data_IF_137136149964
#
_entry.id   IF_137136149964
#
_cell.length_a   1.000
_cell.length_b   1.000
_cell.length_c   1.000
_cell.angle_alpha   90.00
_cell.angle_beta   90.00
_cell.angle_gamma   90.00
#
_symmetry.space_group_name_H-M   'P 1'
#
loop_
_entity.id
_entity.type
_entity.pdbx_description
1 polymer ?
#
# COMPACT_ATOMS: atom_id res chain seq x y z
N UNK A 1 13.13 -6.98 -1.71
CA UNK A 1 14.06 -6.47 -0.72
C UNK A 1 13.40 -5.38 0.07
N UNK A 2 13.45 -5.35 1.48
CA UNK A 2 13.19 -4.75 2.64
C UNK A 2 13.21 -2.73 1.90
N UNK A 3 11.96 -1.71 2.17
CA UNK A 3 12.24 -0.48 1.66
C UNK A 3 13.32 0.22 2.15
N UNK A 4 13.95 -0.91 3.62
CA UNK A 4 15.13 -0.09 3.62
C UNK A 4 16.75 0.06 2.60
N UNK A 5 16.79 -1.80 2.53
CA UNK A 5 17.66 -2.56 1.45
C UNK A 5 17.34 -0.98 0.46
N UNK A 6 16.15 -0.62 -0.56
CA UNK A 6 16.13 -0.23 -1.15
C UNK A 6 16.36 0.98 -0.89
N UNK A 7 16.13 1.30 -0.12
CA UNK A 7 16.71 2.83 0.38
C UNK A 7 18.31 3.15 -0.31
N UNK A 8 18.98 2.50 -0.04
CA UNK A 8 20.45 2.54 -0.76
C UNK A 8 20.76 2.58 -2.04
N UNK A 9 19.74 2.24 -2.92
CA UNK A 9 19.54 2.77 -4.30
C UNK A 9 19.63 4.07 -4.78
N UNK A 10 19.25 4.99 -3.74
CA UNK A 10 19.14 6.28 -4.22
C UNK A 10 19.59 7.39 -3.06
N UNK A 11 21.35 7.03 -2.26
CA UNK A 11 21.76 8.22 -1.20
C UNK A 11 21.61 9.20 -1.32
N UNK A 12 21.42 9.61 -2.54
CA UNK A 12 21.38 11.60 -2.41
C UNK A 12 20.09 11.83 -2.18
N UNK A 13 18.72 10.94 -2.43
CA UNK A 13 17.45 11.19 -2.84
C UNK A 13 16.71 11.67 -1.19
N UNK A 14 16.23 12.66 -1.04
CA UNK A 14 15.39 12.65 0.08
C UNK A 14 14.54 12.03 0.68
N UNK A 15 14.69 11.55 2.13
CA UNK A 15 13.25 10.41 2.68
C UNK A 15 12.25 10.50 1.65
N UNK A 16 11.53 10.98 1.83
CA UNK A 16 9.96 11.45 0.68
C UNK A 16 10.54 10.39 -0.36
N UNK A 17 11.82 10.81 -1.52
CA UNK A 17 11.66 10.83 -2.54
C UNK A 17 11.97 8.71 -2.65
N UNK A 18 12.49 8.63 -1.59
CA UNK A 18 12.83 6.82 -1.57
C UNK A 18 11.74 6.42 -1.16
N UNK A 19 10.51 6.68 -0.57
CA UNK A 19 8.92 6.08 -0.33
C UNK A 19 8.54 6.04 -1.32
N UNK A 20 8.43 7.45 -2.05
CA UNK A 20 7.84 7.48 -3.46
C UNK A 20 8.83 6.21 -4.18
N UNK A 21 9.63 6.36 -4.56
CA UNK A 21 10.25 5.47 -5.56
C UNK A 21 9.95 3.79 -5.02
N UNK A 22 10.31 3.80 -3.66
CA UNK A 22 10.27 2.23 -3.22
C UNK A 22 8.19 1.99 -3.42
N UNK A 23 7.56 2.60 -3.50
CA UNK A 23 5.77 2.66 -3.36
C UNK A 23 5.37 2.54 -5.15
N UNK A 24 5.97 3.07 -6.38
CA UNK A 24 6.38 2.84 -7.32
C UNK A 24 7.04 1.32 -8.40
N UNK A 25 8.32 1.50 -7.44
CA UNK A 25 9.05 0.15 -7.95
C UNK A 25 9.53 -1.57 -7.14
N UNK A 26 9.05 -1.21 -5.90
CA UNK A 26 8.54 -2.16 -5.18
C UNK A 26 10.49 -2.03 -4.47
N UNK A 27 10.33 -3.89 -3.88
CA UNK A 27 11.70 -4.07 -3.78
C UNK A 27 12.77 -4.98 -4.60
N UNK A 28 12.36 -4.65 -5.82
CA UNK A 28 12.96 -6.02 -7.14
C UNK A 28 14.42 -5.14 -7.62
N UNK A 29 15.43 -5.37 -7.31
CA UNK A 29 16.84 -4.66 -7.91
C UNK A 29 16.77 -4.59 -9.33
N UNK A 30 16.02 -5.62 -9.97
CA UNK A 30 15.61 -4.97 -11.39
C UNK A 30 14.94 -3.79 -11.80
N UNK A 31 14.06 -3.45 -11.16
CA UNK A 31 13.48 -2.16 -11.19
C UNK A 31 14.51 -0.62 -10.85
N UNK A 32 14.92 -1.20 -9.19
CA UNK A 32 15.59 -0.26 -8.69
C UNK A 32 16.66 0.24 -9.68
N UNK A 33 17.34 -0.71 -10.29
CA UNK A 33 18.72 0.04 -10.66
C UNK A 33 18.63 0.86 -12.44
N UNK A 34 16.58 0.84 -12.49
CA UNK A 34 16.17 1.63 -14.10
C UNK A 34 16.46 3.03 -13.69
N UNK A 35 16.43 3.56 -12.29
CA UNK A 35 16.56 4.82 -12.07
C UNK A 35 18.12 5.54 -11.71
N UNK A 36 18.39 6.51 -12.13
CA UNK A 36 19.35 7.13 -12.12
C UNK A 36 19.27 7.74 -10.61
N UNK A 37 20.06 7.91 -9.77
CA UNK A 37 20.35 8.19 -8.54
C UNK A 37 20.63 10.02 -8.53
N UNK A 38 21.36 10.02 -9.73
CA UNK A 38 21.69 11.66 -9.69
C UNK A 38 20.83 12.52 -10.31
N UNK A 39 19.53 11.72 -11.14
CA UNK A 39 18.63 12.49 -11.45
C UNK A 39 17.35 12.99 -10.42
N UNK A 40 16.44 13.70 -10.71
CA UNK A 40 14.87 13.90 -9.93
C UNK A 40 14.33 13.15 -10.02
N UNK A 41 13.13 12.41 -9.25
CA UNK A 41 12.37 11.27 -9.15
C UNK A 41 11.39 11.48 -10.41
N UNK A 42 10.89 12.64 -10.75
CA UNK A 42 10.58 13.42 -11.76
C UNK A 42 10.97 12.66 -13.18
N UNK A 43 12.06 12.95 -13.54
CA UNK A 43 12.40 12.56 -14.56
C UNK A 43 12.78 10.93 -14.96
N UNK A 44 13.65 10.18 -13.45
CA UNK A 44 13.12 8.46 -13.58
C UNK A 44 11.81 8.26 -14.06
N UNK A 45 11.03 8.76 -14.04
CA UNK A 45 9.56 8.21 -13.67
C UNK A 45 8.92 8.84 -15.45
N UNK A 46 9.13 9.94 -15.71
CA UNK A 46 8.91 10.24 -16.77
C UNK A 46 9.90 9.02 -18.17
N UNK A 47 11.18 9.17 -17.82
CA UNK A 47 12.26 8.98 -18.89
C UNK A 47 12.47 7.39 -18.63
N UNK A 48 12.05 6.64 -17.55
CA UNK A 48 12.46 5.52 -16.92
C UNK A 48 10.76 4.56 -17.72
N UNK A 49 10.00 4.89 -17.16
CA UNK A 49 8.45 4.22 -17.11
C UNK A 49 7.57 4.78 -18.50
N UNK A 50 6.82 6.33 -18.18
CA UNK A 50 6.23 7.11 -18.87
C UNK A 50 6.47 7.13 -20.58
N UNK A 51 7.88 7.49 -21.09
CA UNK A 51 8.18 7.54 -22.46
C UNK A 51 8.43 6.30 -23.07
N UNK A 52 7.73 6.18 -23.87
CA UNK A 52 7.53 5.32 -25.01
C UNK A 52 9.12 4.65 -25.57
N UNK A 53 9.48 3.47 -25.33
CA UNK A 53 10.63 2.74 -25.43
C UNK A 53 11.25 2.56 -24.64
N UNK A 54 11.15 3.41 -23.36
CA UNK A 54 12.37 2.31 -22.22
C UNK A 54 11.47 1.72 -22.16
N UNK A 55 12.99 0.96 -21.07
CA UNK A 55 12.52 -1.01 -20.74
C UNK A 55 11.34 -1.17 -20.01
N UNK A 56 10.98 0.34 -18.68
CA UNK A 56 9.55 0.00 -18.20
C UNK A 56 8.77 0.01 -18.82
N UNK A 57 8.58 0.49 -19.80
CA UNK A 57 7.06 1.64 -20.33
C UNK A 57 6.60 0.21 -20.79
N UNK A 58 7.39 -1.14 -21.74
CA UNK A 58 6.54 -2.42 -21.70
C UNK A 58 6.31 -3.61 -21.11
N UNK A 59 7.45 -3.45 -19.84
CA UNK A 59 7.40 -5.01 -19.37
C UNK A 59 6.38 -5.87 -19.18
N UNK A 60 5.60 -4.90 -17.93
CA UNK A 60 4.12 -5.83 -17.91
C UNK A 60 3.34 -6.27 -19.02
N UNK A 61 3.37 -5.59 -19.85
CA UNK A 61 2.91 -6.37 -20.77
C UNK A 61 3.28 -7.50 -21.32
N UNK A 62 4.87 -7.51 -21.41
CA UNK A 62 5.59 -8.05 -22.12
C UNK A 62 5.53 -9.52 -21.55
N UNK A 63 5.27 -9.53 -20.11
CA UNK A 63 5.88 -10.30 -18.89
C UNK A 63 3.89 -10.97 -18.92
N UNK A 64 2.66 -10.23 -19.39
CA UNK A 64 1.65 -10.84 -19.54
C UNK A 64 1.35 -11.89 -20.29
N UNK A 65 1.98 -11.57 -21.68
CA UNK A 65 1.95 -12.12 -23.12
C UNK A 65 2.53 -13.31 -23.07
N UNK A 66 3.52 -13.76 -21.99
CA UNK A 66 4.86 -14.72 -21.96
C UNK A 66 3.62 -15.69 -21.21
N UNK A 67 3.35 -15.49 -19.73
CA UNK A 67 2.94 -16.05 -18.75
C UNK A 67 1.17 -16.14 -19.35
N UNK A 68 0.20 -15.81 -19.86
CA UNK A 68 -0.97 -15.60 -20.52
C UNK A 68 -1.48 -16.13 -21.37
N UNK A 69 -2.25 -16.77 -22.00
CA UNK A 69 -2.93 -17.23 -23.01
C UNK A 69 -3.87 -16.20 -23.12
N UNK A 70 -4.75 -15.59 -22.39
CA UNK A 70 -5.84 -14.18 -22.56
C UNK A 70 -5.41 -13.16 -22.03
N UNK A 71 -4.50 -12.78 -22.08
CA UNK A 71 -3.93 -11.69 -21.43
C UNK A 71 -4.83 -9.71 -21.51
N UNK A 72 -5.84 -10.00 -22.77
CA UNK A 72 -6.70 -8.93 -22.86
C UNK A 72 -7.57 -8.62 -21.59
N UNK A 73 -8.25 -9.92 -21.11
CA UNK A 73 -8.83 -10.02 -19.89
C UNK A 73 -8.59 -10.02 -19.04
N UNK A 74 -6.96 -10.64 -18.22
CA UNK A 74 -6.32 -10.44 -17.43
C UNK A 74 -6.14 -9.04 -16.87
N UNK A 75 -5.68 -8.45 -18.04
CA UNK A 75 -5.27 -6.88 -18.13
C UNK A 75 -6.46 -5.91 -17.52
N UNK A 76 -8.04 -6.33 -18.27
CA UNK A 76 -8.92 -5.59 -17.24
C UNK A 76 -9.00 -6.33 -15.82
N UNK A 77 -8.90 -7.15 -15.43
CA UNK A 77 -9.39 -6.97 -14.14
C UNK A 77 -7.96 -6.54 -13.34
N UNK A 78 -6.40 -7.04 -14.06
CA UNK A 78 -5.43 -6.23 -13.24
C UNK A 78 -5.94 -4.82 -13.01
N UNK A 79 -6.36 -4.23 -14.04
CA UNK A 79 -6.80 -2.34 -13.91
C UNK A 79 -7.58 -1.89 -13.23
N UNK A 80 -8.84 -2.92 -13.32
CA UNK A 80 -9.42 -2.68 -11.84
C UNK A 80 -8.94 -2.22 -10.72
N UNK A 81 -8.17 -3.91 -10.17
CA UNK A 81 -7.84 -3.76 -8.93
C UNK A 81 -6.56 -2.94 -8.89
N UNK A 82 -5.90 -2.21 -9.87
CA UNK A 82 -4.99 -1.05 -9.58
C UNK A 82 -5.43 0.02 -9.57
N UNK A 83 -6.61 0.38 -9.69
CA UNK A 83 -7.60 1.57 -9.78
C UNK A 83 -8.35 1.49 -8.58
N UNK A 84 -8.16 0.11 -8.01
CA UNK A 84 -8.74 0.64 -6.60
C UNK A 84 -10.23 -0.56 -6.29
N UNK A 85 -10.23 -1.40 -7.20
CA UNK A 85 -11.30 -2.18 -7.25
C UNK A 85 -10.64 -3.62 -6.41
N UNK A 86 -11.15 -3.43 -4.99
CA UNK A 86 -10.30 -5.03 -4.59
C UNK A 86 -11.16 -5.57 -3.80
N UNK A 87 -12.88 -5.30 -3.91
CA UNK A 87 -12.87 -6.90 -3.80
C UNK A 87 -13.94 -7.54 -4.71
N UNK A 88 -14.43 -8.55 -4.82
CA UNK A 88 -14.77 -9.40 -5.45
C UNK A 88 -15.90 -9.20 -6.30
N UNK A 89 -16.66 -8.36 -5.45
CA UNK A 89 -18.05 -7.71 -6.35
C UNK A 89 -17.75 -6.34 -7.07
N UNK A 90 -16.77 -5.89 -6.39
CA UNK A 90 -16.18 -4.84 -7.33
C UNK A 90 -15.50 -4.62 -8.90
N UNK A 91 -14.53 -5.75 -8.68
CA UNK A 91 -13.85 -6.05 -9.57
C UNK A 91 -15.11 -6.94 -10.55
N UNK A 92 -16.03 -7.58 -10.03
CA UNK A 92 -16.67 -8.49 -10.92
C UNK A 92 -17.26 -6.99 -11.71
N UNK A 93 -18.58 -6.42 -10.93
CA UNK A 93 -19.09 -4.98 -11.54
C UNK A 93 -18.64 -4.22 -12.41
N UNK A 94 -17.12 -3.93 -12.60
CA UNK A 94 -16.61 -3.02 -13.11
C UNK A 94 -15.83 -3.75 -14.23
N UNK A 95 -15.16 -5.10 -14.72
CA UNK A 95 -14.95 -6.02 -15.40
C UNK A 95 -16.25 -6.73 -15.99
N UNK A 96 -17.26 -6.68 -15.98
CA UNK A 96 -18.52 -7.61 -16.22
C UNK A 96 -18.15 -9.17 -16.66
N UNK A 97 -17.52 -9.24 -16.25
CA UNK A 97 -16.96 -11.10 -16.23
C UNK A 97 -17.62 -11.95 -15.51
N UNK A 98 -18.48 -13.00 -15.96
CA UNK A 98 -19.73 -13.79 -15.47
C UNK A 98 -18.41 -14.58 -14.00
N UNK A 99 -18.95 -14.59 -12.74
CA UNK A 99 -18.99 -14.83 -11.77
C UNK A 99 -17.56 -16.23 -11.27
N UNK A 100 -18.11 -17.13 -12.47
CA UNK A 100 -17.45 -18.13 -12.46
C UNK A 100 -15.90 -18.14 -13.22
N UNK A 101 -16.14 -17.38 -14.10
CA UNK A 101 -14.67 -17.47 -15.15
C UNK A 101 -13.67 -16.34 -13.67
N UNK A 102 -14.55 -15.21 -13.83
CA UNK A 102 -13.90 -14.55 -12.92
C UNK A 102 -12.64 -15.02 -11.66
N UNK A 103 -13.61 -15.79 -11.01
CA UNK A 103 -12.93 -17.15 -9.61
C UNK A 103 -11.72 -17.75 -10.26
N UNK A 104 -11.82 -18.09 -11.40
CA UNK A 104 -10.91 -18.99 -12.49
C UNK A 104 -9.72 -17.91 -12.49
N UNK A 105 -9.93 -16.92 -13.17
CA UNK A 105 -8.88 -15.96 -13.85
C UNK A 105 -8.15 -15.31 -12.53
N UNK A 106 -8.71 -14.86 -10.84
CA UNK A 106 -7.93 -14.58 -9.81
C UNK A 106 -7.07 -15.39 -8.94
N UNK A 107 -7.60 -16.82 -9.60
CA UNK A 107 -6.73 -18.00 -9.32
C UNK A 107 -5.39 -18.17 -9.85
N UNK A 108 -5.57 -17.94 -10.76
CA UNK A 108 -4.69 -18.24 -11.81
C UNK A 108 -3.31 -16.95 -11.87
N UNK A 109 -4.36 -15.85 -11.44
CA UNK A 109 -3.44 -14.51 -11.18
C UNK A 109 -2.08 -14.59 -9.64
N UNK A 110 -3.18 -15.50 -8.61
CA UNK A 110 -2.46 -15.40 -7.70
C UNK A 110 -1.65 -16.76 -7.56
N UNK A 111 -1.69 -17.26 -8.31
CA UNK A 111 -0.93 -18.95 -8.47
C UNK A 111 0.10 -18.68 -9.21
N UNK A 112 0.14 -17.15 -9.93
CA UNK A 112 1.35 -16.92 -10.26
C UNK A 112 2.14 -15.65 -9.80
N UNK A 113 1.33 -15.67 -8.74
CA UNK A 113 2.04 -14.59 -7.58
C UNK A 113 1.82 -12.87 -8.17
N UNK A 114 1.17 -12.88 -9.09
CA UNK A 114 1.17 -11.06 -9.37
C UNK A 114 -0.30 -10.83 -8.57
N UNK A 115 -1.36 -11.52 -7.77
CA UNK A 115 -2.24 -11.17 -6.75
C UNK A 115 -1.97 -11.78 -5.65
N UNK A 116 -2.35 -11.03 -4.53
CA UNK A 116 -2.33 -11.76 -3.05
C UNK A 116 -3.72 -11.34 -2.68
N UNK A 117 -4.75 -12.01 -1.86
CA UNK A 117 -6.01 -12.00 -1.18
C UNK A 117 -5.19 -12.01 0.07
N UNK A 118 -6.13 -10.70 0.70
CA UNK A 118 -5.62 -10.31 1.71
C UNK A 118 -7.21 -10.26 2.66
N UNK A 119 -6.85 -10.63 4.24
CA UNK A 119 -8.09 -11.00 5.02
C UNK A 119 -7.77 -9.86 6.24
N UNK A 120 -8.47 -9.40 6.89
CA UNK A 120 -8.42 -8.89 8.30
C UNK A 120 -7.31 -9.45 9.23
N UNK A 121 -6.57 -9.24 9.70
CA UNK A 121 -6.07 -9.99 10.44
C UNK A 121 -5.89 -10.69 11.75
N UNK A 122 -7.59 -10.39 12.28
CA UNK A 122 -8.19 -11.22 13.36
C UNK A 122 -9.27 -12.46 12.49
N UNK A 123 -8.89 -11.94 11.27
CA UNK A 123 -10.15 -13.08 10.71
C UNK A 123 -9.80 -14.74 10.66
N UNK A 124 -10.75 -15.58 11.13
CA UNK A 124 -10.68 -17.18 12.05
C UNK A 124 -10.57 -18.02 10.07
N UNK A 125 -10.27 -19.00 10.16
CA UNK A 125 -9.91 -20.41 9.02
C UNK A 125 -11.37 -20.31 8.58
N UNK A 126 -12.40 -19.84 9.19
CA UNK A 126 -13.46 -20.42 8.64
C UNK A 126 -13.77 -18.60 7.65
N UNK A 127 -13.44 -18.11 8.19
CA UNK A 127 -13.38 -16.25 7.31
C UNK A 127 -13.09 -16.05 6.18
N UNK A 128 -11.71 -16.46 6.50
CA UNK A 128 -11.11 -16.89 5.15
C UNK A 128 -11.71 -17.63 3.95
N UNK A 129 -11.84 -18.40 4.15
CA UNK A 129 -12.94 -19.48 3.15
C UNK A 129 -13.87 -18.57 2.85
N UNK A 130 -14.85 -17.50 3.15
CA UNK A 130 -15.70 -16.82 2.33
C UNK A 130 -14.77 -16.15 1.72
N UNK A 131 -15.41 -16.19 0.10
CA UNK A 131 -14.51 -15.65 -0.93
C UNK A 131 -15.13 -14.41 -1.16
N UNK A 132 -16.13 -13.72 -0.67
CA UNK A 132 -16.66 -12.14 0.09
C UNK A 132 -16.12 -11.45 0.63
N UNK A 133 -15.35 -11.92 1.69
CA UNK A 133 -14.36 -11.40 2.90
C UNK A 133 -13.09 -11.02 2.44
N UNK A 134 -12.71 -11.33 1.86
CA UNK A 134 -10.96 -10.91 1.58
C UNK A 134 -11.20 -9.83 0.14
N UNK A 135 -9.77 -8.92 0.03
CA UNK A 135 -9.45 -7.92 -1.06
C UNK A 135 -8.53 -8.34 -1.96
N UNK A 136 -8.23 -8.36 -2.68
CA UNK A 136 -7.48 -8.69 -3.80
C UNK A 136 -6.24 -7.56 -4.20
N UNK A 137 -4.97 -7.73 -3.97
CA UNK A 137 -4.13 -6.96 -3.96
C UNK A 137 -2.91 -6.99 -5.21
N UNK A 138 -2.68 -6.16 -5.87
CA UNK A 138 -0.88 -6.58 -6.56
C UNK A 138 -0.12 -6.60 -5.84
N UNK A 139 0.40 -7.92 -6.02
CA UNK A 139 1.86 -8.22 -4.85
C UNK A 139 2.95 -7.33 -5.44
N UNK A 140 3.12 -7.33 -6.68
CA UNK A 140 4.18 -6.44 -7.23
C UNK A 140 3.44 -4.66 -7.38
N UNK A 141 4.31 -3.61 -6.72
CA UNK A 141 4.58 -2.06 -6.40
C UNK A 141 3.98 -1.82 -8.16
N UNK A 142 5.55 -2.06 -8.70
CA UNK A 142 5.70 -1.37 -10.20
C UNK A 142 4.50 -1.79 -10.98
N UNK A 143 3.96 -3.06 -11.05
CA UNK A 143 3.15 -3.74 -12.19
C UNK A 143 1.19 -2.52 -11.54
N UNK A 144 1.01 -2.40 -10.20
CA UNK A 144 0.32 -1.50 -9.46
C UNK A 144 0.12 0.01 -10.24
N UNK A 145 1.40 0.47 -10.61
CA UNK A 145 1.83 1.83 -10.63
C UNK A 145 1.43 1.89 -12.50
N UNK A 146 2.26 0.54 -12.72
CA UNK A 146 2.28 0.60 -14.42
C UNK A 146 0.69 0.71 -14.74
N UNK A 147 -0.16 -0.30 -14.14
CA UNK A 147 -1.77 -0.69 -14.85
C UNK A 147 -2.63 0.90 -14.35
N UNK A 148 -2.21 1.65 -13.12
CA UNK A 148 -2.49 2.43 -12.62
C UNK A 148 -2.67 3.67 -13.65
N UNK A 149 -1.18 3.63 -14.10
CA UNK A 149 -0.76 5.60 -15.05
C UNK A 149 -0.24 5.08 -16.42
N UNK A 150 0.24 3.80 -16.73
CA UNK A 150 0.25 3.64 -17.73
C UNK A 150 -0.56 3.09 -18.58
N UNK A 151 -0.65 2.24 -18.21
CA UNK A 151 -1.84 1.50 -19.20
C UNK A 151 -3.39 1.88 -19.14
N UNK A 152 -3.60 2.90 -18.26
CA UNK A 152 -4.84 3.74 -18.09
C UNK A 152 -4.51 4.94 -19.05
N UNK A 153 -3.45 5.67 -19.41
CA UNK A 153 -3.18 6.04 -20.80
C UNK A 153 -2.88 5.89 -21.65
N UNK A 154 -2.34 4.80 -21.80
CA UNK A 154 -1.63 4.13 -23.07
C UNK A 154 -1.56 5.36 -24.03
N UNK A 155 -3.47 5.67 -24.49
CA UNK A 155 -3.56 6.23 -26.30
C UNK A 155 -2.68 7.44 -26.04
N UNK A 156 -2.39 7.96 -25.07
CA UNK A 156 -1.39 9.50 -24.44
C UNK A 156 -0.27 9.19 -24.96
N UNK A 157 0.26 8.42 -23.97
CA UNK A 157 1.48 8.04 -23.91
C UNK A 157 2.01 7.80 -25.06
N UNK A 158 1.63 6.85 -25.95
CA UNK A 158 2.37 6.43 -27.61
C UNK A 158 1.97 7.56 -28.40
N UNK A 159 1.22 8.84 -28.55
CA UNK A 159 1.76 10.06 -28.95
C UNK A 159 2.68 10.67 -28.42
N UNK A 160 3.49 10.49 -27.51
CA UNK A 160 4.61 11.05 -26.69
C UNK A 160 4.35 12.03 -25.94
N UNK A 161 2.92 12.25 -25.04
CA UNK A 161 2.54 13.18 -23.85
C UNK A 161 2.89 12.92 -22.59
N UNK A 162 3.89 12.12 -22.57
CA UNK A 162 4.44 11.45 -20.93
C UNK A 162 4.77 12.83 -20.09
N UNK A 163 5.06 13.89 -20.33
CA UNK A 163 5.57 14.95 -19.49
C UNK A 163 4.02 15.68 -18.86
N UNK A 164 3.11 16.06 -19.59
CA UNK A 164 1.85 16.78 -19.23
C UNK A 164 0.86 15.35 -18.74
N UNK A 165 1.16 13.83 -19.18
CA UNK A 165 0.11 12.81 -18.13
C UNK A 165 1.33 12.90 -16.80
N UNK A 166 2.69 13.06 -17.06
CA UNK A 166 3.06 13.03 -15.09
C UNK A 166 2.24 14.20 -14.31
N UNK A 167 2.16 15.74 -14.74
CA UNK A 167 1.79 16.79 -14.10
C UNK A 167 0.98 17.17 -13.79
N UNK A 168 -0.36 16.63 -15.46
CA UNK A 168 -1.95 16.15 -15.19
C UNK A 168 -2.09 15.44 -14.05
N UNK A 169 -1.53 13.62 -14.01
CA UNK A 169 -2.38 12.77 -13.82
C UNK A 169 -1.23 12.04 -12.92
N UNK A 170 -0.11 12.08 -13.14
CA UNK A 170 0.79 10.95 -12.02
C UNK A 170 1.09 11.91 -10.65
N UNK A 171 1.50 13.36 -10.36
CA UNK A 171 2.00 13.90 -10.02
C UNK A 171 0.56 14.15 -8.46
N UNK A 172 -0.37 14.73 -9.22
CA UNK A 172 -1.86 14.98 -8.01
C UNK A 172 -2.14 13.62 -7.40
N UNK A 173 -1.59 12.87 -8.08
CA UNK A 173 -2.24 11.18 -7.27
C UNK A 173 -1.31 10.82 -6.81
N UNK A 174 0.03 11.45 -7.07
CA UNK A 174 1.14 10.35 -6.43
C UNK A 174 1.14 10.34 -4.71
N UNK A 175 0.67 11.78 -3.94
CA UNK A 175 0.42 10.96 -2.24
C UNK A 175 -0.69 10.09 -1.96
N UNK A 176 -1.72 10.28 -3.05
CA UNK A 176 -2.75 9.05 -2.43
C UNK A 176 -2.55 7.84 -2.70
N UNK A 177 -1.60 7.52 -3.80
CA UNK A 177 -1.29 6.41 -4.32
C UNK A 177 -0.18 5.44 -3.46
N UNK A 178 0.56 6.66 -3.08
CA UNK A 178 1.52 6.19 -1.92
C UNK A 178 1.23 5.64 -0.79
N UNK A 179 0.12 6.38 -0.06
CA UNK A 179 -0.65 6.22 1.05
C UNK A 179 -0.73 4.68 1.51
N UNK A 180 -0.96 3.53 0.65
CA UNK A 180 -1.40 2.64 0.63
C UNK A 180 -0.06 1.55 0.65
N UNK A 181 1.02 1.73 0.17
CA UNK A 181 2.57 1.35 0.53
C UNK A 181 2.81 2.15 1.79
N UNK A 182 2.68 3.08 1.94
CA UNK A 182 3.11 3.48 3.02
C UNK A 182 2.75 2.88 4.52
N UNK A 183 1.41 2.10 4.48
CA UNK A 183 1.19 1.83 5.32
C UNK A 183 1.93 0.11 5.53
N UNK A 184 2.21 -0.61 4.31
CA UNK A 184 2.96 -1.60 4.30
C UNK A 184 4.66 -1.33 4.55
N UNK A 185 5.35 -0.42 4.18
CA UNK A 185 6.51 0.41 5.15
C UNK A 185 6.17 0.46 6.21
N UNK A 186 5.06 0.89 7.06
CA UNK A 186 4.83 0.79 8.63
C UNK A 186 4.68 -0.29 9.16
N UNK A 187 4.00 -1.13 8.71
CA UNK A 187 3.91 -2.82 8.90
C UNK A 187 5.48 -3.52 9.16
N UNK A 188 6.39 -3.29 8.17
CA UNK A 188 7.93 -3.28 7.99
C UNK A 188 8.57 -2.93 9.25
N UNK A 189 8.36 -1.87 9.28
CA UNK A 189 9.09 -1.02 10.70
C UNK A 189 8.95 -1.57 11.93
N UNK A 190 7.71 -1.77 11.86
CA UNK A 190 6.78 -2.63 13.27
C UNK A 190 7.28 -4.21 13.28
N UNK A 191 7.39 -4.59 12.80
CA UNK A 191 7.74 -5.95 12.54
C UNK A 191 9.53 -6.14 12.74
N UNK A 192 10.62 -5.17 11.72
CA UNK A 192 11.91 -4.60 12.25
C UNK A 192 12.00 -4.30 14.03
N UNK A 193 11.06 -3.62 14.20
CA UNK A 193 11.56 -3.31 15.98
C UNK A 193 10.76 -4.62 16.73
N UNK A 194 9.46 -5.25 16.42
CA UNK A 194 8.96 -6.66 17.41
C UNK A 194 10.58 -7.41 16.92
N UNK A 195 11.04 -7.53 15.97
CA UNK A 195 12.32 -8.82 16.33
C UNK A 195 13.36 -8.07 17.49
N UNK A 196 13.31 -6.98 17.38
CA UNK A 196 14.12 -6.08 18.42
C UNK A 196 14.24 -6.07 19.77
N UNK A 197 12.66 -6.42 19.87
CA UNK A 197 12.04 -6.55 20.93
C UNK A 197 12.10 -4.65 21.69
N UNK A 198 12.04 -3.75 20.55
CA UNK A 198 11.47 -2.28 20.94
C UNK A 198 10.30 -1.85 21.18
N UNK A 199 9.36 -2.46 21.16
CA UNK A 199 7.81 -2.31 21.44
C UNK A 199 7.52 -2.55 22.43
N UNK A 200 6.34 -2.35 22.99
CA UNK A 200 5.14 -2.53 24.22
C UNK A 200 5.39 -3.99 24.66
N UNK A 201 5.17 -4.47 23.66
CA UNK A 201 4.90 -5.71 23.93
C UNK A 201 5.46 -6.82 21.94
N UNK A 202 5.63 -7.76 22.90
CA UNK A 202 5.80 -8.83 21.41
C UNK A 202 4.65 -9.38 20.65
N UNK A 203 4.13 -8.81 19.38
CA UNK A 203 3.21 -9.60 18.47
C UNK A 203 3.58 -10.46 17.77
N UNK A 204 2.66 -11.36 17.63
CA UNK A 204 2.73 -12.73 17.32
C UNK A 204 2.13 -12.37 14.91
N UNK A 205 0.64 -11.56 15.29
CA UNK A 205 0.02 -11.40 14.44
C UNK A 205 0.14 -9.64 13.93
N UNK A 206 0.13 -9.48 12.60
CA UNK A 206 0.11 -8.04 12.14
C UNK A 206 -0.76 -8.06 10.99
N UNK A 207 -1.52 -7.25 10.86
CA UNK A 207 -1.98 -6.58 9.29
C UNK A 207 -2.87 -5.56 9.02
N UNK A 208 -3.66 -5.53 8.23
CA UNK A 208 -5.07 -4.60 8.11
C UNK A 208 -5.84 -5.36 8.99
N UNK A 209 -7.17 -4.64 9.37
CA UNK A 209 -8.49 -4.94 9.82
C UNK A 209 -9.45 -4.09 9.31
N UNK A 210 -10.49 -4.73 8.95
CA UNK A 210 -11.85 -3.77 8.50
C UNK A 210 -12.76 -4.72 8.42
N UNK A 211 -13.97 -3.69 8.59
CA UNK A 211 -15.17 -4.82 8.96
C UNK A 211 -16.30 -3.66 7.96
N UNK A 212 -17.38 -3.74 7.92
CA UNK A 212 -18.58 -3.23 7.09
C UNK A 212 -18.14 -1.33 6.87
N UNK A 213 -18.35 -1.05 7.98
CA UNK A 213 -18.29 0.29 7.98
C UNK A 213 -16.69 0.98 8.75
N UNK A 214 -15.86 0.32 8.67
CA UNK A 214 -14.45 0.92 9.88
C UNK A 214 -13.26 -0.27 9.32
N UNK A 215 -11.88 1.02 9.08
CA UNK A 215 -10.94 -0.13 8.47
C UNK A 215 -10.09 0.83 9.36
N UNK A 216 -9.22 -0.38 10.04
CA UNK A 216 -7.91 -0.08 10.53
C UNK A 216 -6.39 -0.31 9.99
N UNK A 217 -5.66 1.07 9.67
CA UNK A 217 -4.71 0.67 8.96
C UNK A 217 -3.41 -0.31 9.43
N UNK A 218 -3.37 -0.58 10.68
CA UNK A 218 -2.54 -1.45 11.20
C UNK A 218 -3.10 -2.25 12.57
N UNK A 219 -3.26 -3.81 12.44
CA UNK A 219 -3.95 -3.68 13.69
C UNK A 219 -2.11 -4.83 14.21
N UNK A 220 -1.87 -4.88 15.59
CA UNK A 220 -0.96 -6.01 15.75
C UNK A 220 -1.58 -6.63 17.51
N UNK A 221 -1.35 -7.85 17.25
CA UNK A 221 -1.67 -8.63 18.73
C UNK A 221 -0.73 -9.36 18.77
N UNK A 222 -0.25 -9.81 20.39
CA UNK A 222 0.11 -11.04 20.72
C UNK A 222 -0.66 -12.56 20.88
N UNK A 223 -0.48 -13.50 20.93
CA UNK A 223 -1.00 -14.94 20.72
C UNK A 223 -2.49 -15.16 21.10
N UNK A 224 -2.03 -14.35 23.04
CA UNK A 224 -3.61 -14.52 23.71
C UNK A 224 -4.71 -13.59 23.24
N UNK A 225 -4.09 -12.57 22.43
CA UNK A 225 -4.98 -11.07 22.48
C UNK A 225 -5.23 -10.07 23.37
N UNK A 226 -4.36 -10.40 24.65
CA UNK A 226 -4.80 -9.45 25.87
C UNK A 226 -4.21 -8.01 25.37
N UNK A 227 -2.57 -8.17 24.62
CA UNK A 227 -2.10 -6.84 24.12
C UNK A 227 -2.62 -6.54 22.92
N UNK A 228 -2.88 -5.17 22.40
CA UNK A 228 -3.68 -4.76 21.18
C UNK A 228 -2.67 -3.54 20.38
N UNK A 229 -2.11 -3.61 19.47
CA UNK A 229 -1.74 -2.42 19.10
C UNK A 229 -2.59 -1.78 17.65
N UNK A 230 -3.11 -0.96 17.85
CA UNK A 230 -3.74 -0.47 16.92
C UNK A 230 -3.28 1.29 16.33
N UNK A 231 -2.61 1.38 14.69
CA UNK A 231 -1.93 2.49 14.14
C UNK A 231 -3.00 2.94 13.04
N UNK A 232 -2.67 4.21 12.97
CA UNK A 232 -3.34 4.93 11.54
C UNK A 232 -2.21 5.85 10.61
N UNK A 233 -2.30 5.27 9.43
CA UNK A 233 -1.06 5.73 8.75
C UNK A 233 -1.07 6.77 8.07
N UNK A 234 -0.39 8.10 7.78
CA UNK A 234 -1.17 9.36 6.89
C UNK A 234 0.64 9.34 5.90
N UNK A 235 0.37 9.19 4.88
CA UNK A 235 1.27 10.05 3.83
C UNK A 235 0.87 11.26 2.60
N UNK A 236 0.83 11.98 3.69
CA UNK A 236 0.19 13.38 2.90
C UNK A 236 1.57 14.64 3.12
N UNK A 237 1.13 16.37 2.75
CA UNK A 237 1.58 17.21 2.66
C UNK A 237 1.47 17.93 4.11
N UNK A 238 0.37 18.02 4.59
CA UNK A 238 0.07 18.66 5.80
C UNK A 238 0.38 17.90 7.35
N UNK A 239 0.94 18.32 8.50
CA UNK A 239 0.64 17.75 9.24
C UNK A 239 -0.54 17.45 10.24
N UNK A 240 -0.29 16.64 10.88
CA UNK A 240 -1.43 16.00 11.51
C UNK A 240 -2.15 16.20 12.52
N UNK A 241 -3.09 17.06 13.58
CA UNK A 241 -3.92 17.74 14.06
C UNK A 241 -4.04 17.15 15.39
N UNK A 242 -4.75 17.81 16.58
CA UNK A 242 -5.54 17.02 17.39
C UNK A 242 -6.95 16.85 17.04
N UNK A 243 -7.77 16.95 16.52
CA UNK A 243 -9.01 16.63 15.62
C UNK A 243 -8.84 14.68 14.98
N UNK A 244 -6.96 14.88 14.33
CA UNK A 244 -7.54 13.94 13.55
C UNK A 244 -6.94 12.73 14.61
N UNK A 245 -6.09 12.89 15.38
CA UNK A 245 -5.99 11.84 16.50
C UNK A 245 -7.53 11.62 17.43
N UNK A 246 -8.00 11.98 17.31
CA UNK A 246 -9.67 12.30 18.33
C UNK A 246 -10.15 11.68 17.72
N UNK A 247 -10.43 11.60 16.27
CA UNK A 247 -11.20 10.82 15.24
C UNK A 247 -10.66 9.37 15.16
N UNK A 248 -9.48 8.85 15.36
CA UNK A 248 -8.12 7.86 15.25
C UNK A 248 -8.51 6.90 16.49
N UNK A 249 -8.52 7.98 17.87
CA UNK A 249 -8.86 7.29 19.03
C UNK A 249 -10.33 6.64 19.22
N UNK A 250 -11.27 6.82 18.66
CA UNK A 250 -12.77 6.99 19.07
C UNK A 250 -13.28 6.24 17.97
N UNK A 251 -12.65 5.91 16.90
CA UNK A 251 -12.89 4.46 15.78
C UNK A 251 -12.16 3.47 16.83
N UNK A 252 -10.71 4.11 17.29
CA UNK A 252 -10.45 2.48 18.30
C UNK A 252 -10.85 1.89 18.74
N UNK A 253 -11.80 3.18 19.87
CA UNK A 253 -12.57 2.97 21.12
C UNK A 253 -14.40 2.08 20.56
N UNK A 254 -14.49 2.74 19.56
CA UNK A 254 -15.50 1.96 19.12
C UNK A 254 -15.42 0.11 18.45
N UNK A 255 -14.04 0.29 17.94
CA UNK A 255 -14.23 -1.19 17.21
C UNK A 255 -13.47 -2.32 18.22
N UNK A 256 -12.44 -2.16 19.02
CA UNK A 256 -11.83 -2.61 19.75
C UNK A 256 -12.32 -2.66 21.06
N UNK A 257 -13.01 -2.44 21.90
CA UNK A 257 -13.24 -2.27 23.43
C UNK A 257 -14.41 -3.41 23.47
N UNK A 258 -14.96 -4.35 22.32
CA UNK A 258 -15.30 -5.38 22.75
C UNK A 258 -14.73 -6.45 23.09
N UNK A 259 -13.75 -6.76 23.22
CA UNK A 259 -12.95 -7.51 23.90
C UNK A 259 -12.67 -7.37 25.37
N UNK A 260 -13.42 -7.92 26.35
CA UNK A 260 -12.99 -7.37 27.72
C UNK A 260 -11.59 -7.65 28.22
N UNK A 261 -11.03 -6.64 28.73
CA UNK A 261 -9.70 -7.03 29.48
C UNK A 261 -8.56 -6.71 28.71
N UNK A 262 -8.24 -6.26 27.42
CA UNK A 262 -7.25 -6.33 26.31
C UNK A 262 -6.61 -4.30 26.58
N UNK A 263 -4.99 -4.58 26.71
CA UNK A 263 -4.33 -3.11 26.40
C UNK A 263 -4.14 -2.74 25.50
N UNK A 264 -4.76 -1.90 25.32
CA UNK A 264 -5.20 -0.66 23.52
C UNK A 264 -3.62 0.25 23.76
N UNK A 265 -2.60 -0.18 22.57
CA UNK A 265 -1.88 0.67 22.49
C UNK A 265 -2.02 1.52 21.44
N UNK A 266 -2.41 2.85 21.20
CA UNK A 266 -2.87 3.53 20.38
C UNK A 266 -1.63 4.36 19.63
N UNK A 267 -1.59 4.12 18.67
CA UNK A 267 -0.04 4.64 17.66
C UNK A 267 -0.73 5.16 16.28
N UNK A 268 0.00 6.55 15.89
CA UNK A 268 0.27 7.18 14.68
C UNK A 268 1.14 7.51 13.42
N UNK A 269 1.08 6.86 12.48
CA UNK A 269 2.40 7.28 11.71
C UNK A 269 2.04 8.87 10.95
N UNK A 270 2.52 9.59 10.62
CA UNK A 270 2.83 10.59 9.47
C UNK A 270 3.57 11.09 9.35
N UNK A 271 3.79 10.97 7.82
CA UNK A 271 4.87 11.18 7.11
C UNK A 271 5.40 12.72 7.55
N UNK A 272 4.51 13.88 7.41
CA UNK A 272 4.57 15.18 7.20
C UNK A 272 4.86 15.78 8.88
N UNK A 273 4.53 14.72 10.11
CA UNK A 273 4.66 15.06 11.13
C UNK A 273 3.29 15.64 12.34
N UNK A 274 3.56 16.22 13.25
CA UNK A 274 2.43 16.50 13.75
C UNK A 274 2.48 17.77 14.47
N UNK A 275 1.15 18.61 14.56
CA UNK A 275 1.17 20.37 15.42
C UNK A 275 1.30 20.07 16.70
N UNK A 276 1.79 20.86 17.49
CA UNK A 276 1.75 21.29 18.77
C UNK A 276 0.74 20.77 19.17
N UNK A 277 -0.32 21.36 19.09
CA UNK A 277 -1.71 20.67 19.79
C UNK A 277 -1.89 19.40 19.60
N UNK A 278 -1.35 18.88 18.85
CA UNK A 278 -1.60 17.07 18.50
C UNK A 278 -0.31 16.29 19.14
N UNK A 279 0.66 17.06 19.26
CA UNK A 279 1.59 16.70 20.27
C UNK A 279 1.15 16.36 21.99
N UNK A 280 0.32 17.64 22.02
CA UNK A 280 -0.41 17.78 23.93
C UNK A 280 -1.23 16.55 23.88
N UNK A 281 -2.51 16.16 22.67
CA UNK A 281 -3.08 15.51 22.63
C UNK A 281 -2.71 14.19 22.98
N UNK A 282 -2.06 13.86 22.28
CA UNK A 282 -1.31 12.28 22.04
C UNK A 282 -0.51 12.21 23.58
N UNK A 283 0.29 13.15 24.47
CA UNK A 283 0.52 12.70 25.51
C UNK A 283 -0.39 12.90 26.65
N UNK A 284 -1.33 13.70 26.49
CA UNK A 284 -2.64 13.38 27.12
C UNK A 284 -3.48 11.92 26.96
N UNK A 285 -3.33 11.78 26.05
CA UNK A 285 -4.59 9.78 25.44
C UNK A 285 -3.63 9.03 26.07
N UNK A 286 -2.23 8.94 25.53
CA UNK A 286 -1.39 7.78 25.80
C UNK A 286 -1.25 7.20 23.73
N UNK A 287 -1.02 8.27 23.16
CA UNK A 287 -1.26 8.04 21.57
C UNK A 287 0.74 7.84 21.37
N UNK A 288 1.10 6.75 20.89
CA UNK A 288 2.43 7.22 20.10
C UNK A 288 2.67 7.61 19.19
N UNK A 289 3.09 8.64 18.82
CA UNK A 289 3.18 9.35 17.01
C UNK A 289 4.66 8.67 16.70
N UNK A 290 4.52 8.46 15.46
CA UNK A 290 6.00 8.40 14.93
C UNK A 290 6.37 8.94 13.69
N UNK A 291 7.16 10.28 13.62
CA UNK A 291 7.46 11.14 11.75
C UNK A 291 8.28 10.29 11.00
N UNK A 292 8.75 11.25 9.95
CA UNK A 292 9.56 10.68 9.53
C UNK A 292 11.09 10.61 9.84
N UNK A 293 11.41 11.11 10.97
CA UNK A 293 12.24 10.50 11.51
C UNK A 293 12.79 9.78 12.53
N UNK A 294 11.81 9.05 12.17
CA UNK A 294 11.79 7.43 13.33
C UNK A 294 12.11 6.46 12.34
N UNK A 295 11.91 6.57 11.29
CA UNK A 295 12.42 5.57 9.99
C UNK A 295 13.57 5.62 9.16
#
# INVERSE_FOLDING_TARGET
MSFADSSLFFPKWSKKDKVIAYSILGGIPYYLNQFDSAKTLKENICSNILQKGSILYSEPEFLMRQELREPATYNTIIQAIATGKTSFNDIQNTTLIEKGKLSVYLKNLISLGLLTREFPVLSTEKEKQNMQRGVYKLHDLFFRFWYRFVFSNYSALEFGDWENIYDVIVEPQLNNYVSFPFEDICIEWLRSKNKKRELPFIFTDIGRWWSKDIEIDIIATNEDKSEILSAECKFHNSFINDSDLQKHLNKNIRSLKKKDNAVLHVWYFSWSGYTPEAREFAKKNNITLIDENDF
#
